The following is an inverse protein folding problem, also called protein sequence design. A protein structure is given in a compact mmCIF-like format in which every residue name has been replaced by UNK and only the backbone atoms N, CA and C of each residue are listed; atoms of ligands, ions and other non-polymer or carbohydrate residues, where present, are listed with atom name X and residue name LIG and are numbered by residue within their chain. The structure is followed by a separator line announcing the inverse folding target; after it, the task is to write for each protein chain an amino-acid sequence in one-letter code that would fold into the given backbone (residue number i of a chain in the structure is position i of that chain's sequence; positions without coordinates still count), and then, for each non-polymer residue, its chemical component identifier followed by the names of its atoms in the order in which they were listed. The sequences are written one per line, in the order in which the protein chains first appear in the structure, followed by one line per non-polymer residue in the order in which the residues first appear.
data_IF_444573855765
#
_entry.id   IF_444573855765
#
_cell.length_a   1.000
_cell.length_b   1.000
_cell.length_c   1.000
_cell.angle_alpha   90.00
_cell.angle_beta   90.00
_cell.angle_gamma   90.00
#
_symmetry.space_group_name_H-M   'P 1'
#
loop_
_entity.id
_entity.type
_entity.pdbx_description
1 polymer ?
#
# COMPACT_ATOMS: atom_id res chain seq x y z
N UNK A 1 11.77 -9.15 -19.89
CA UNK A 1 11.09 -9.92 -20.17
C UNK A 1 9.72 -10.15 -19.33
N UNK A 2 9.35 -10.52 -19.97
CA UNK A 2 7.48 -10.44 -19.00
C UNK A 2 7.43 -11.91 -18.14
N UNK A 3 7.31 -12.41 -17.48
CA UNK A 3 6.84 -13.34 -17.12
C UNK A 3 5.05 -13.85 -17.09
N UNK A 4 5.12 -14.72 -18.00
CA UNK A 4 3.50 -15.32 -18.42
C UNK A 4 3.38 -16.64 -17.71
N UNK A 5 1.95 -16.99 -17.85
CA UNK A 5 1.76 -18.57 -17.38
C UNK A 5 2.30 -19.66 -18.37
N UNK A 6 3.72 -20.49 -17.75
CA UNK A 6 3.96 -21.63 -19.07
C UNK A 6 4.96 -21.07 -20.00
N UNK A 7 5.17 -19.41 -19.94
CA UNK A 7 6.53 -18.95 -20.65
C UNK A 7 6.79 -17.94 -20.34
N UNK A 8 8.48 -17.39 -20.73
CA UNK A 8 8.55 -15.78 -20.62
C UNK A 8 8.19 -14.90 -21.89
N UNK A 9 8.21 -14.17 -21.48
CA UNK A 9 8.02 -13.11 -22.85
C UNK A 9 8.94 -11.68 -23.40
N UNK A 10 9.75 -11.98 -24.35
CA UNK A 10 10.04 -10.83 -24.55
C UNK A 10 9.55 -10.12 -25.89
N UNK A 11 9.72 -8.55 -25.98
CA UNK A 11 9.16 -7.70 -26.66
C UNK A 11 10.70 -6.79 -27.06
N UNK A 12 10.84 -6.81 -28.76
CA UNK A 12 11.62 -5.49 -29.32
C UNK A 12 11.08 -4.91 -29.76
N UNK A 13 11.95 -3.42 -30.53
CA UNK A 13 11.13 -2.84 -31.02
C UNK A 13 10.48 -3.09 -32.56
N UNK A 14 10.62 -4.64 -33.16
CA UNK A 14 10.01 -5.31 -34.09
C UNK A 14 9.45 -6.54 -33.91
N UNK A 15 9.55 -7.17 -32.46
CA UNK A 15 9.15 -8.56 -32.50
C UNK A 15 8.72 -9.09 -31.39
N UNK A 16 7.99 -9.89 -31.39
CA UNK A 16 7.43 -10.24 -29.76
C UNK A 16 7.98 -12.21 -29.80
N UNK A 17 9.30 -12.28 -29.23
CA UNK A 17 9.27 -13.85 -28.23
C UNK A 17 8.82 -14.34 -27.21
N UNK A 18 8.46 -15.39 -27.51
CA UNK A 18 7.31 -16.22 -26.35
C UNK A 18 8.38 -17.71 -26.83
N UNK A 19 9.33 -17.72 -25.02
CA UNK A 19 9.96 -18.28 -24.53
C UNK A 19 9.12 -19.48 -23.82
N UNK A 20 8.69 -20.95 -24.01
CA UNK A 20 7.95 -21.35 -23.52
C UNK A 20 8.66 -21.98 -22.65
N UNK A 21 8.05 -22.58 -21.20
CA UNK A 21 8.75 -23.72 -20.82
C UNK A 21 8.99 -24.93 -21.04
N UNK A 22 9.48 -25.74 -20.30
CA UNK A 22 10.11 -27.25 -20.52
C UNK A 22 8.85 -27.97 -21.18
N UNK A 23 8.12 -27.78 -20.29
CA UNK A 23 6.88 -28.52 -20.23
C UNK A 23 5.68 -28.23 -20.95
N UNK A 24 5.56 -26.91 -21.36
CA UNK A 24 4.85 -26.39 -22.85
C UNK A 24 5.94 -26.55 -23.96
N UNK A 25 6.98 -26.63 -23.77
CA UNK A 25 7.79 -27.01 -25.12
C UNK A 25 7.99 -28.27 -25.42
N UNK A 26 6.75 -29.13 -24.33
CA UNK A 26 7.02 -30.72 -24.85
C UNK A 26 5.76 -31.03 -25.80
N UNK A 27 4.91 -30.32 -25.94
CA UNK A 27 3.72 -30.00 -26.76
C UNK A 27 3.46 -29.35 -28.04
N UNK A 28 4.65 -28.23 -28.27
CA UNK A 28 4.53 -26.89 -28.66
C UNK A 28 5.86 -26.61 -29.38
N UNK A 29 6.62 -25.70 -30.31
CA UNK A 29 7.87 -25.17 -29.96
C UNK A 29 8.38 -24.13 -28.69
N UNK A 30 9.86 -25.22 -28.60
CA UNK A 30 10.29 -23.99 -27.43
C UNK A 30 10.44 -22.63 -27.41
N UNK A 31 10.16 -21.93 -28.69
CA UNK A 31 10.11 -20.56 -28.63
C UNK A 31 9.50 -20.30 -29.99
N UNK A 32 8.73 -19.23 -29.94
CA UNK A 32 7.97 -18.60 -31.11
C UNK A 32 8.10 -16.67 -31.16
N UNK A 33 7.95 -16.77 -32.46
CA UNK A 33 8.86 -15.29 -32.59
C UNK A 33 7.54 -14.52 -33.76
N UNK A 34 7.11 -13.77 -33.07
CA UNK A 34 5.93 -13.10 -33.76
C UNK A 34 6.46 -11.61 -34.12
N UNK A 35 6.71 -11.40 -35.31
CA UNK A 35 6.93 -10.05 -35.93
C UNK A 35 5.47 -8.50 -35.84
N UNK A 36 5.68 -8.08 -34.67
CA UNK A 36 4.63 -7.33 -34.42
C UNK A 36 3.80 -6.30 -35.24
N UNK A 37 4.33 -6.16 -36.65
CA UNK A 37 3.44 -5.88 -37.77
C UNK A 37 2.73 -6.99 -38.08
N UNK A 38 2.56 -8.02 -37.68
CA UNK A 38 2.06 -9.17 -38.79
C UNK A 38 0.69 -8.90 -37.49
N UNK A 39 0.52 -8.64 -35.99
CA UNK A 39 -0.60 -8.31 -35.46
C UNK A 39 -1.76 -7.59 -35.80
N UNK A 40 -2.63 -7.36 -36.82
CA UNK A 40 -3.68 -6.96 -36.62
C UNK A 40 -4.26 -6.29 -35.37
N UNK A 41 -4.84 -7.16 -35.00
CA UNK A 41 -5.45 -6.92 -33.98
C UNK A 41 -5.33 -8.27 -32.53
N UNK A 42 -5.75 -7.50 -31.51
CA UNK A 42 -5.20 -8.41 -30.40
C UNK A 42 -7.05 -8.64 -29.36
N UNK A 43 -7.29 -9.56 -28.86
CA UNK A 43 -8.31 -9.31 -27.65
C UNK A 43 -7.64 -9.84 -25.89
N UNK A 44 -7.97 -9.13 -25.01
CA UNK A 44 -7.76 -9.20 -24.06
C UNK A 44 -8.67 -9.96 -22.90
N UNK A 45 -8.21 -10.85 -22.01
CA UNK A 45 -9.19 -11.68 -21.05
C UNK A 45 -8.63 -11.49 -19.78
N UNK A 46 -9.11 -10.11 -18.82
CA UNK A 46 -8.21 -9.80 -17.54
C UNK A 46 -8.46 -11.18 -16.75
N UNK A 47 -7.00 -11.57 -15.68
CA UNK A 47 -7.15 -12.18 -14.70
C UNK A 47 -8.53 -12.34 -13.84
N UNK A 48 -8.94 -13.66 -13.31
CA UNK A 48 -10.06 -13.46 -12.15
C UNK A 48 -9.20 -14.71 -10.97
N UNK A 49 -10.05 -13.83 -9.79
CA UNK A 49 -9.91 -14.75 -8.66
C UNK A 49 -9.98 -16.75 -9.30
N UNK A 50 -10.66 -16.56 -9.96
CA UNK A 50 -11.10 -18.15 -10.63
C UNK A 50 -10.47 -18.64 -12.13
N UNK A 51 -10.00 -17.24 -12.82
CA UNK A 51 -9.66 -17.89 -14.27
C UNK A 51 -8.77 -16.62 -14.50
N UNK A 52 -7.35 -17.76 -15.27
CA UNK A 52 -6.36 -17.25 -15.64
C UNK A 52 -6.80 -15.98 -16.88
N UNK A 53 -5.96 -14.88 -16.92
CA UNK A 53 -6.03 -13.98 -18.07
C UNK A 53 -5.57 -14.02 -19.33
N UNK A 54 -6.03 -14.37 -20.23
CA UNK A 54 -5.27 -14.22 -21.59
C UNK A 54 -5.37 -12.92 -22.66
N UNK A 55 -4.16 -12.87 -23.41
CA UNK A 55 -3.60 -12.23 -24.80
C UNK A 55 -3.56 -12.55 -25.85
N UNK A 56 -4.88 -12.84 -26.46
CA UNK A 56 -4.56 -13.23 -27.51
C UNK A 56 -4.54 -12.38 -29.06
N UNK A 57 -3.70 -12.67 -29.84
CA UNK A 57 -2.82 -11.59 -30.70
C UNK A 57 -3.56 -12.67 -32.22
N UNK A 58 -5.01 -11.87 -32.89
CA UNK A 58 -4.56 -12.09 -33.71
C UNK A 58 -3.49 -11.64 -35.11
N UNK A 59 -3.48 -12.32 -35.75
CA UNK A 59 -2.37 -12.68 -36.91
C UNK A 59 -2.71 -12.30 -38.41
N UNK A 60 -1.72 -11.82 -39.30
CA UNK A 60 -1.93 -11.38 -40.73
C UNK A 60 -1.18 -13.19 -41.29
N UNK A 61 -0.18 -12.78 -40.90
CA UNK A 61 0.57 -14.01 -41.28
C UNK A 61 0.30 -15.43 -40.43
N UNK A 62 -0.61 -16.06 -39.58
CA UNK A 62 -0.90 -16.70 -39.14
C UNK A 62 -1.61 -17.15 -38.21
N UNK A 63 -1.70 -18.37 -37.71
CA UNK A 63 -3.16 -19.01 -36.86
C UNK A 63 -3.17 -17.75 -35.47
N UNK A 64 -3.50 -17.37 -34.86
CA UNK A 64 -3.85 -16.79 -33.64
C UNK A 64 -2.63 -17.88 -32.26
N UNK A 65 -2.31 -16.60 -31.56
CA UNK A 65 -1.42 -16.87 -30.54
C UNK A 65 -1.99 -16.38 -29.61
N UNK A 66 -2.26 -17.40 -28.15
CA UNK A 66 -2.75 -16.97 -27.11
C UNK A 66 -1.66 -16.78 -25.68
N UNK A 67 -1.28 -15.75 -25.20
CA UNK A 67 -0.31 -15.67 -24.04
C UNK A 67 -1.15 -15.80 -23.28
N UNK A 68 -1.31 -16.58 -21.77
CA UNK A 68 -1.98 -16.97 -20.71
C UNK A 68 -0.83 -16.09 -19.27
N UNK A 69 -1.91 -15.75 -18.71
CA UNK A 69 -1.27 -14.63 -17.34
C UNK A 69 -1.99 -15.69 -16.12
N UNK A 70 -1.16 -15.91 -15.31
CA UNK A 70 -1.65 -16.27 -13.71
C UNK A 70 -2.68 -15.13 -13.20
N UNK A 71 -3.43 -15.55 -12.05
CA UNK A 71 -4.03 -14.70 -11.83
C UNK A 71 -3.51 -13.69 -10.85
N UNK A 72 -2.44 -13.45 -10.43
CA UNK A 72 -1.23 -12.79 -9.84
C UNK A 72 -0.85 -11.66 -11.13
N UNK A 73 -0.77 -12.42 -12.42
CA UNK A 73 0.40 -11.69 -13.43
C UNK A 73 -0.97 -10.63 -14.37
N UNK A 74 -1.74 -9.39 -13.16
CA UNK A 74 -2.05 -8.90 -14.30
C UNK A 74 -1.43 -7.63 -14.66
N UNK A 75 -0.55 -6.85 -13.66
CA UNK A 75 0.53 -6.13 -14.36
C UNK A 75 1.27 -6.11 -15.62
N UNK A 76 2.36 -7.57 -15.55
CA UNK A 76 2.65 -8.74 -16.89
C UNK A 76 1.51 -8.23 -18.08
N UNK A 77 0.54 -8.12 -18.04
CA UNK A 77 -0.32 -8.57 -19.04
C UNK A 77 -0.55 -7.01 -19.79
N UNK A 78 -1.12 -6.04 -18.76
CA UNK A 78 -0.95 -5.02 -19.00
C UNK A 78 0.26 -4.27 -19.54
N UNK A 79 1.76 -4.14 -18.69
CA UNK A 79 2.77 -4.26 -19.45
C UNK A 79 2.91 -4.90 -21.27
N UNK A 80 2.56 -6.17 -21.25
CA UNK A 80 2.63 -6.70 -22.65
C UNK A 80 1.61 -5.96 -23.89
N UNK A 81 0.73 -5.70 -23.29
CA UNK A 81 -0.31 -4.97 -24.35
C UNK A 81 0.51 -3.28 -24.38
N UNK A 82 0.58 -2.54 -23.40
CA UNK A 82 1.25 -1.21 -23.51
C UNK A 82 2.64 -1.22 -24.84
N UNK A 83 3.35 -2.48 -24.31
CA UNK A 83 4.43 -3.17 -25.21
C UNK A 83 4.32 -2.94 -26.49
N UNK A 84 2.89 -3.88 -27.04
CA UNK A 84 2.69 -4.43 -28.33
C UNK A 84 2.43 -3.16 -29.05
N UNK A 85 1.76 -2.29 -28.41
CA UNK A 85 0.48 -0.67 -28.65
C UNK A 85 1.72 0.03 -28.88
N UNK A 86 2.72 0.20 -28.29
CA UNK A 86 3.91 1.22 -28.44
C UNK A 86 4.61 0.99 -30.03
N UNK A 87 4.99 -0.38 -30.04
CA UNK A 87 5.83 -1.19 -30.95
C UNK A 87 5.04 -0.93 -32.22
N UNK A 88 3.65 -0.92 -31.89
CA UNK A 88 2.82 -0.75 -33.53
C UNK A 88 3.06 1.50 -33.62
N UNK A 89 3.22 1.54 -33.08
CA UNK A 89 2.84 3.66 -33.26
C UNK A 89 4.20 3.96 -33.21
N UNK A 90 5.33 2.49 -33.41
CA UNK A 90 7.04 3.32 -33.83
C UNK A 90 7.79 3.49 -32.51
N UNK A 91 6.64 3.55 -31.46
CA UNK A 91 7.96 3.54 -30.31
C UNK A 91 8.23 2.59 -29.48
N UNK A 92 9.95 2.74 -28.76
CA UNK A 92 10.49 1.40 -27.93
C UNK A 92 9.48 1.05 -27.05
N UNK A 93 9.40 -0.37 -26.66
CA UNK A 93 8.55 -0.74 -25.68
C UNK A 93 9.43 -0.16 -24.37
N UNK A 94 8.18 -0.58 -23.22
CA UNK A 94 8.46 0.59 -22.00
C UNK A 94 9.65 -0.21 -21.48
N UNK A 95 10.79 0.28 -20.85
CA UNK A 95 12.06 0.11 -20.20
C UNK A 95 11.84 0.61 -18.59
N UNK A 96 12.37 -0.19 -17.91
CA UNK A 96 12.31 0.66 -16.58
C UNK A 96 12.70 2.21 -16.59
N UNK A 97 13.57 3.01 -17.44
CA UNK A 97 13.81 4.06 -17.39
C UNK A 97 13.20 4.56 -18.91
N UNK A 98 12.01 4.39 -19.69
CA UNK A 98 11.20 5.00 -20.80
C UNK A 98 11.17 6.48 -19.68
N UNK A 99 11.70 6.70 -20.46
CA UNK A 99 11.22 8.78 -20.18
C UNK A 99 9.32 8.92 -20.36
N UNK A 100 8.65 9.65 -18.91
CA UNK A 100 7.15 9.85 -19.44
C UNK A 100 7.67 11.79 -19.03
N UNK A 101 7.71 12.25 -19.95
CA UNK A 101 7.50 13.83 -19.72
C UNK A 101 6.86 14.64 -18.88
N UNK A 102 7.31 15.28 -17.72
CA UNK A 102 6.94 16.36 -17.01
C UNK A 102 6.36 16.05 -15.96
N UNK A 103 7.02 14.13 -15.46
CA UNK A 103 6.22 13.17 -14.28
C UNK A 103 7.80 13.68 -13.20
N UNK A 104 8.07 14.68 -12.81
CA UNK A 104 8.75 14.99 -12.05
C UNK A 104 8.44 15.30 -10.35
N UNK A 105 8.86 14.46 -9.28
CA UNK A 105 8.34 14.10 -7.77
C UNK A 105 9.62 13.59 -7.38
N UNK A 106 9.77 13.37 -6.00
CA UNK A 106 10.40 13.02 -5.16
C UNK A 106 9.71 11.94 -4.03
N UNK A 107 10.38 10.65 -4.48
CA UNK A 107 9.82 9.44 -3.52
C UNK A 107 10.92 9.74 -2.10
N UNK A 108 10.02 9.41 -0.67
CA UNK A 108 10.23 9.78 0.77
C UNK A 108 10.02 8.31 1.79
N UNK A 109 10.88 8.11 2.37
CA UNK A 109 10.78 6.72 2.95
C UNK A 109 11.36 7.28 4.67
N UNK A 110 11.18 6.59 5.62
CA UNK A 110 11.76 6.91 6.94
C UNK A 110 11.60 5.48 8.10
N UNK A 111 12.85 5.29 8.45
CA UNK A 111 12.88 4.74 10.02
C UNK A 111 12.86 5.38 10.87
N UNK A 112 12.14 4.68 12.27
CA UNK A 112 11.84 5.26 13.30
C UNK A 112 12.00 4.55 14.45
N UNK A 113 13.10 4.97 15.57
CA UNK A 113 13.64 4.43 16.60
C UNK A 113 12.54 3.62 17.85
N UNK A 114 11.16 4.42 18.11
CA UNK A 114 10.21 4.03 18.95
C UNK A 114 8.84 3.83 18.00
N UNK A 115 7.69 3.57 19.32
CA UNK A 115 6.57 3.78 18.90
C UNK A 115 6.02 5.40 18.58
N UNK A 116 6.68 6.42 19.14
CA UNK A 116 6.29 7.02 18.47
C UNK A 116 7.00 7.98 16.84
N UNK A 117 5.92 7.87 16.11
CA UNK A 117 6.75 8.09 14.74
C UNK A 117 7.41 9.43 14.58
N UNK A 118 7.40 10.27 15.07
CA UNK A 118 8.44 11.46 15.14
C UNK A 118 9.86 11.15 15.68
N UNK A 119 10.49 9.31 16.15
CA UNK A 119 11.43 9.62 16.09
C UNK A 119 12.25 8.65 15.43
N UNK A 120 12.36 9.56 13.75
CA UNK A 120 12.55 9.51 13.02
C UNK A 120 14.91 9.48 13.10
N UNK A 121 15.11 8.46 12.21
CA UNK A 121 16.72 8.19 13.02
C UNK A 121 17.23 7.86 11.39
N UNK A 122 16.22 7.06 10.09
CA UNK A 122 16.89 7.39 8.83
C UNK A 122 16.10 8.03 7.84
N UNK A 123 16.28 8.57 6.59
CA UNK A 123 15.30 9.26 5.77
C UNK A 123 16.18 9.15 4.09
N UNK A 124 15.00 8.20 3.49
CA UNK A 124 15.78 7.87 2.23
C UNK A 124 14.43 8.80 1.36
N UNK A 125 15.30 9.42 0.06
CA UNK A 125 14.55 10.07 -0.82
C UNK A 125 15.51 9.57 -2.26
N UNK A 126 14.40 10.14 -3.27
CA UNK A 126 14.81 9.11 -4.93
C UNK A 126 14.10 10.24 -5.41
N UNK A 127 14.60 11.07 -6.22
CA UNK A 127 14.31 12.20 -7.18
C UNK A 127 13.92 11.52 -8.30
N UNK A 128 12.89 12.14 -8.90
CA UNK A 128 12.58 11.39 -10.57
C UNK A 128 12.49 12.73 -11.03
N UNK A 129 12.80 12.73 -12.64
CA UNK A 129 12.75 13.73 -13.52
C UNK A 129 12.55 13.11 -15.04
N UNK A 130 10.85 13.28 -15.57
CA UNK A 130 10.83 13.28 -16.66
C UNK A 130 10.66 11.20 -16.33
N UNK A 131 10.11 10.94 -15.75
CA UNK A 131 9.59 9.45 -14.84
C UNK A 131 11.11 8.51 -14.85
N UNK A 132 12.15 9.08 -14.90
CA UNK A 132 13.67 8.77 -14.90
C UNK A 132 14.09 9.34 -13.37
N UNK A 133 14.48 7.98 -12.39
CA UNK A 133 15.61 8.26 -11.41
C UNK A 133 16.51 8.87 -11.46
N UNK A 134 16.38 10.09 -11.21
CA UNK A 134 17.76 11.34 -11.54
C UNK A 134 18.95 10.93 -10.34
N UNK A 135 18.55 10.53 -9.25
CA UNK A 135 19.23 11.03 -7.73
C UNK A 135 18.71 9.88 -7.04
N UNK A 136 19.08 9.87 -6.01
CA UNK A 136 19.06 9.04 -4.62
C UNK A 136 20.06 9.48 -3.68
N UNK A 137 19.34 9.78 -2.37
CA UNK A 137 19.84 9.58 -1.12
C UNK A 137 19.42 9.49 -0.05
N UNK A 138 20.35 9.02 0.81
CA UNK A 138 20.14 8.43 2.34
C UNK A 138 21.18 8.63 2.97
N UNK A 139 20.47 9.50 4.77
CA UNK A 139 21.05 9.78 6.28
C UNK A 139 20.44 9.84 7.25
N UNK A 140 21.42 8.84 7.80
CA UNK A 140 20.91 8.51 9.36
C UNK A 140 20.99 9.79 9.89
N UNK A 141 20.14 9.79 11.10
CA UNK A 141 20.02 11.06 11.88
C UNK A 141 20.42 10.48 13.18
N UNK A 142 20.84 11.27 14.35
CA UNK A 142 20.33 11.35 15.61
C UNK A 142 18.96 11.94 15.89
N UNK A 143 17.90 11.03 16.69
CA UNK A 143 16.14 10.77 16.71
C UNK A 143 16.48 12.56 17.11
N UNK A 144 14.76 13.12 17.04
CA UNK A 144 14.70 14.51 17.66
C UNK A 144 14.54 14.63 18.74
N UNK A 145 14.58 15.75 19.25
CA UNK A 145 14.98 15.78 21.11
C UNK A 145 13.52 15.46 21.65
N UNK A 146 14.06 14.58 22.64
CA UNK A 146 13.01 14.15 24.10
C UNK A 146 12.30 12.66 23.40
N UNK A 147 12.46 11.96 21.95
CA UNK A 147 12.34 10.93 21.31
C UNK A 147 13.48 9.94 20.95
N UNK A 148 14.40 9.63 21.94
CA UNK A 148 15.69 9.04 21.80
C UNK A 148 15.95 7.68 22.14
N UNK A 149 14.51 7.02 22.46
CA UNK A 149 14.68 5.95 23.04
C UNK A 149 14.08 5.00 21.69
N UNK A 150 15.05 4.13 21.95
CA UNK A 150 14.79 2.22 20.72
C UNK A 150 14.27 1.49 21.57
N UNK A 151 13.70 0.99 20.84
CA UNK A 151 12.33 -0.26 20.92
C UNK A 151 13.09 -1.23 20.20
N UNK A 152 13.34 -2.46 20.86
CA UNK A 152 13.83 -3.51 20.12
C UNK A 152 13.01 -4.26 18.72
N UNK A 153 11.13 -3.67 18.95
CA UNK A 153 10.79 -3.92 17.65
C UNK A 153 10.75 -3.25 16.49
N UNK A 154 11.24 -2.01 17.08
CA UNK A 154 11.53 -1.15 15.53
C UNK A 154 12.90 -1.67 15.10
N UNK A 155 14.43 -1.90 16.05
CA UNK A 155 15.35 -2.71 15.62
C UNK A 155 15.42 -3.99 14.78
N UNK A 156 14.73 -4.42 14.69
CA UNK A 156 14.10 -5.57 14.27
C UNK A 156 13.61 -5.73 12.95
N UNK A 157 13.31 -4.68 12.58
CA UNK A 157 12.52 -3.98 11.40
C UNK A 157 13.74 -3.65 10.68
N UNK A 158 14.58 -2.86 10.72
CA UNK A 158 15.62 -1.88 10.55
C UNK A 158 16.72 -2.13 10.39
N UNK A 159 17.02 -2.92 11.44
CA UNK A 159 18.96 -3.41 11.99
C UNK A 159 19.17 -2.13 12.66
N UNK A 160 18.88 -0.71 12.43
CA UNK A 160 19.39 0.19 12.93
C UNK A 160 19.53 0.29 14.64
N UNK A 161 20.95 0.19 15.11
CA UNK A 161 21.25 0.32 16.63
C UNK A 161 21.53 2.01 17.00
N UNK A 162 21.05 2.18 18.11
CA UNK A 162 21.49 3.29 18.77
C UNK A 162 22.99 3.48 18.54
N UNK A 163 23.81 2.96 18.52
CA UNK A 163 25.29 3.19 17.78
C UNK A 163 25.55 3.52 16.83
N UNK A 164 24.63 3.25 15.42
CA UNK A 164 24.84 3.37 14.47
C UNK A 164 24.45 4.58 13.45
N UNK A 165 23.64 5.71 14.48
CA UNK A 165 23.08 6.95 14.64
C UNK A 165 23.92 7.99 15.91
N UNK A 166 24.67 7.42 16.61
CA UNK A 166 25.26 8.30 17.90
C UNK A 166 25.92 9.03 17.80
N UNK A 167 26.74 9.62 16.44
CA UNK A 167 27.50 10.31 15.73
C UNK A 167 27.32 10.95 14.52
N UNK A 168 25.68 10.59 14.33
CA UNK A 168 24.88 10.99 13.17
C UNK A 168 24.87 12.72 13.74
N UNK A 169 24.91 13.57 12.73
CA UNK A 169 24.27 14.99 12.86
C UNK A 169 22.55 14.95 13.09
N UNK A 170 22.17 16.07 13.97
CA UNK A 170 20.63 15.83 14.54
C UNK A 170 19.39 15.63 13.32
N UNK A 171 18.42 14.88 13.40
CA UNK A 171 17.10 15.44 12.79
C UNK A 171 17.22 16.51 11.56
N UNK A 172 17.04 17.65 12.82
CA UNK A 172 16.82 18.93 12.08
C UNK A 172 17.94 19.58 10.77
N UNK A 173 19.30 19.35 11.18
CA UNK A 173 20.25 19.20 9.94
C UNK A 173 20.03 18.63 8.74
N UNK A 174 20.18 17.21 9.37
CA UNK A 174 19.44 16.29 7.88
C UNK A 174 17.78 16.72 6.99
N UNK A 175 17.20 17.07 8.05
CA UNK A 175 15.69 17.62 7.13
C UNK A 175 16.30 18.52 6.71
N UNK A 176 17.48 19.65 6.41
CA UNK A 176 17.58 20.72 5.69
C UNK A 176 18.24 20.27 4.57
N UNK A 177 18.80 19.02 4.51
CA UNK A 177 19.24 18.19 3.16
C UNK A 177 18.15 18.19 2.28
N UNK A 178 17.08 17.30 3.42
CA UNK A 178 15.90 16.51 2.43
C UNK A 178 15.22 17.64 1.78
N UNK A 179 14.46 18.84 2.63
CA UNK A 179 14.50 19.41 2.13
C UNK A 179 14.93 20.12 0.48
N UNK A 180 15.96 20.79 1.00
CA UNK A 180 16.72 21.17 -0.51
C UNK A 180 17.10 19.76 -1.12
N UNK A 181 16.88 19.31 -1.22
CA UNK A 181 16.86 18.22 -2.05
C UNK A 181 15.23 17.79 -2.89
N UNK A 182 14.50 17.66 -2.02
CA UNK A 182 13.09 18.07 -2.47
C UNK A 182 12.65 19.04 -3.33
N UNK A 183 13.28 20.49 -2.88
CA UNK A 183 13.15 21.57 -3.38
C UNK A 183 11.37 21.93 -3.50
N UNK A 184 11.01 22.13 -4.53
CA UNK A 184 9.69 22.86 -4.65
C UNK A 184 8.84 21.33 -5.39
N UNK A 185 9.50 20.16 -5.54
CA UNK A 185 8.71 19.07 -6.23
C UNK A 185 7.57 18.42 -5.20
N UNK A 186 6.27 17.45 -6.16
CA UNK A 186 5.70 16.95 -5.27
C UNK A 186 6.51 16.19 -4.95
N UNK A 187 5.82 14.97 -3.66
CA UNK A 187 6.76 14.07 -2.75
C UNK A 187 5.43 12.42 -2.78
N UNK A 188 6.44 11.39 -2.44
CA UNK A 188 5.38 10.46 -2.22
C UNK A 188 5.75 9.37 -1.82
N UNK A 189 5.05 8.66 -0.70
CA UNK A 189 5.81 7.61 -0.04
C UNK A 189 4.85 6.27 -0.04
N UNK A 190 5.43 5.00 0.23
CA UNK A 190 4.25 3.97 0.19
C UNK A 190 3.87 3.91 1.64
N UNK A 191 2.48 3.72 1.58
CA UNK A 191 1.49 4.39 2.91
C UNK A 191 1.98 5.45 3.60
N UNK A 192 2.29 6.56 2.93
CA UNK A 192 2.14 7.99 3.04
C UNK A 192 1.71 8.81 4.13
N UNK A 193 0.57 8.30 4.82
CA UNK A 193 0.07 8.40 5.98
C UNK A 193 0.75 8.12 7.47
N UNK A 194 1.66 7.28 7.22
CA UNK A 194 2.89 7.34 8.26
C UNK A 194 4.12 8.45 8.28
N UNK A 195 4.72 8.38 6.38
CA UNK A 195 5.55 8.95 6.82
C UNK A 195 5.59 10.61 6.68
N UNK A 196 4.93 11.20 6.14
CA UNK A 196 4.23 12.74 6.66
C UNK A 196 4.24 12.86 7.74
N UNK A 197 3.37 12.01 8.34
CA UNK A 197 3.02 11.73 9.98
C UNK A 197 4.40 11.97 10.87
N UNK A 198 5.25 11.27 10.58
CA UNK A 198 7.05 10.97 11.04
C UNK A 198 7.36 12.57 11.04
N UNK A 199 7.63 13.09 9.75
CA UNK A 199 8.07 14.18 9.57
C UNK A 199 7.30 15.47 10.11
N UNK A 200 5.95 15.44 9.96
CA UNK A 200 5.49 16.41 10.63
C UNK A 200 5.60 16.24 12.33
N UNK A 201 5.86 15.14 12.93
CA UNK A 201 6.12 15.09 14.12
C UNK A 201 7.62 15.10 14.55
N UNK A 202 8.24 14.91 13.89
CA UNK A 202 10.00 15.00 14.21
C UNK A 202 10.31 16.56 13.64
N UNK A 203 9.51 17.49 12.60
CA UNK A 203 9.99 18.94 12.84
C UNK A 203 9.65 19.26 14.01
N UNK A 204 8.26 19.08 14.57
CA UNK A 204 7.46 19.71 15.39
C UNK A 204 8.51 19.97 17.23
N UNK A 205 9.23 18.47 17.31
CA UNK A 205 10.00 17.81 18.14
C UNK A 205 11.42 18.71 17.78
N UNK A 206 11.43 18.80 16.65
CA UNK A 206 12.88 19.45 16.14
C UNK A 206 12.93 21.65 16.58
N UNK A 207 11.50 21.55 16.45
CA UNK A 207 11.36 22.70 16.19
C UNK A 207 11.57 23.51 15.01
N UNK A 208 11.37 22.75 13.99
CA UNK A 208 11.28 23.28 12.56
C UNK A 208 9.94 22.98 11.82
N UNK A 209 10.36 23.84 10.73
CA UNK A 209 9.19 23.59 9.57
C UNK A 209 8.63 22.58 8.89
N UNK A 210 8.25 21.63 8.43
CA UNK A 210 7.68 20.63 7.60
C UNK A 210 7.17 21.13 6.52
N UNK A 211 7.92 20.61 5.13
CA UNK A 211 7.92 21.14 3.58
C UNK A 211 6.27 21.20 3.11
N UNK A 212 5.73 21.59 2.58
CA UNK A 212 4.33 21.99 2.50
C UNK A 212 3.69 21.13 1.21
N UNK A 213 5.05 20.75 0.31
CA UNK A 213 4.94 20.46 -1.57
C UNK A 213 3.70 19.19 -0.69
N UNK A 214 2.41 19.10 -1.91
CA UNK A 214 1.73 17.99 -1.98
C UNK A 214 2.63 16.87 -2.03
N UNK A 215 1.54 15.83 -1.56
CA UNK A 215 2.22 14.44 -1.70
C UNK A 215 1.01 13.25 -2.40
N UNK A 216 1.29 12.37 -2.46
CA UNK A 216 1.19 11.46 -3.25
C UNK A 216 0.91 9.91 -2.27
N UNK A 217 0.73 8.97 -2.85
CA UNK A 217 0.55 7.77 -2.12
C UNK A 217 0.97 6.54 -2.72
N UNK A 218 1.62 5.74 -3.21
CA UNK A 218 1.51 4.15 -3.62
C UNK A 218 1.39 3.60 -3.50
N UNK A 219 0.46 2.81 -2.00
CA UNK A 219 -0.31 2.42 -1.27
C UNK A 219 -1.62 2.35 -2.23
N UNK A 220 -2.31 3.51 -1.98
CA UNK A 220 -3.49 4.01 -2.52
C UNK A 220 -3.23 4.09 -3.89
N UNK A 221 -2.74 4.39 -4.59
CA UNK A 221 -2.41 3.84 -6.31
C UNK A 221 -2.57 2.05 -6.64
N UNK A 222 -1.75 1.82 -6.16
CA UNK A 222 -1.56 0.03 -5.70
C UNK A 222 -3.12 -0.71 -5.33
N UNK A 223 -3.61 -0.52 -4.98
CA UNK A 223 -4.95 -0.32 -4.35
C UNK A 223 -6.12 0.10 -5.03
N UNK A 224 -6.04 1.02 -5.97
CA UNK A 224 -6.81 1.26 -6.85
C UNK A 224 -6.59 0.37 -7.92
N UNK A 225 -5.61 -0.02 -8.42
CA UNK A 225 -5.05 -1.26 -9.40
C UNK A 225 -5.79 -2.37 -9.30
N UNK A 226 -5.85 -3.67 -10.05
CA UNK A 226 -6.13 -4.38 -10.18
C UNK A 226 -4.96 -5.51 -10.81
N UNK A 227 -3.75 -5.24 -9.96
CA UNK A 227 -2.51 -5.78 -10.15
C UNK A 227 -2.66 -7.62 -9.79
N UNK A 228 -3.05 -8.09 -9.07
CA UNK A 228 -3.41 -9.43 -9.13
C UNK A 228 -2.79 -9.64 -7.68
N UNK A 229 -2.58 -9.14 -6.52
CA UNK A 229 -1.53 -9.63 -5.34
C UNK A 229 -2.72 -9.66 -4.22
N UNK A 230 -2.71 -10.50 -3.30
CA UNK A 230 -3.22 -10.44 -1.93
C UNK A 230 -3.21 -8.97 -1.15
N UNK A 231 -2.48 -8.97 -1.09
CA UNK A 231 -1.70 -7.72 -0.14
C UNK A 231 -0.80 -6.73 -1.14
N UNK A 232 -0.60 -5.39 -0.53
CA UNK A 232 -0.33 -3.99 -0.84
C UNK A 232 1.04 -3.66 -0.69
N UNK A 233 1.40 -4.44 0.38
CA UNK A 233 2.87 -4.12 0.82
C UNK A 233 4.02 -3.69 -0.06
N UNK A 234 4.84 -3.16 0.24
CA UNK A 234 5.64 -2.70 -1.07
C UNK A 234 6.46 -3.65 -1.50
N UNK A 235 6.98 -4.71 -1.02
CA UNK A 235 7.60 -6.09 -1.45
C UNK A 235 6.53 -6.96 -2.27
N UNK A 236 5.45 -6.88 -1.84
CA UNK A 236 4.75 -7.33 -3.06
C UNK A 236 3.65 -6.89 -4.20
N UNK A 237 3.94 -5.42 -4.16
CA UNK A 237 4.03 -4.75 -5.45
C UNK A 237 5.35 -4.37 -5.47
N UNK A 238 6.17 -4.58 -5.39
CA UNK A 238 7.61 -4.43 -6.36
C UNK A 238 7.58 -6.03 -6.99
N UNK A 239 7.34 -6.96 -6.31
CA UNK A 239 7.59 -8.26 -7.15
C UNK A 239 6.60 -8.79 -8.14
N UNK A 240 5.14 -8.05 -7.81
CA UNK A 240 3.94 -7.75 -8.67
C UNK A 240 4.26 -6.73 -10.31
N UNK A 241 5.21 -5.71 -10.06
CA UNK A 241 5.79 -5.12 -11.13
C UNK A 241 7.09 -5.15 -11.75
N UNK A 242 7.85 -6.16 -11.12
CA UNK A 242 8.89 -6.90 -11.20
C UNK A 242 10.35 -5.86 -11.09
N UNK A 243 10.05 -4.73 -9.90
CA UNK A 243 11.13 -4.21 -9.07
C UNK A 243 11.54 -4.64 -8.76
N UNK A 244 13.41 -4.51 -8.56
CA UNK A 244 14.09 -5.25 -7.64
C UNK A 244 13.87 -4.55 -6.28
N UNK A 245 13.93 -4.87 -5.53
CA UNK A 245 14.29 -4.55 -3.58
C UNK A 245 15.10 -5.15 -2.69
N UNK A 246 16.10 -4.87 -3.21
CA UNK A 246 17.79 -5.15 -2.22
C UNK A 246 17.37 -5.34 -1.13
N UNK A 247 17.36 -4.09 -0.20
CA UNK A 247 17.54 -4.54 1.13
C UNK A 247 15.93 -4.08 1.57
N UNK A 248 15.07 -4.38 1.92
CA UNK A 248 13.94 -3.84 2.27
C UNK A 248 13.80 -3.34 3.95
N UNK A 249 13.03 -2.27 4.19
CA UNK A 249 13.91 -1.97 5.55
C UNK A 249 15.33 -1.08 5.51
N UNK A 250 15.68 -0.44 4.21
CA UNK A 250 17.09 0.57 4.19
C UNK A 250 16.17 1.87 3.90
N UNK A 251 15.77 2.96 4.17
CA UNK A 251 15.16 3.90 3.53
C UNK A 251 15.07 4.49 2.46
N UNK A 252 16.63 4.38 2.01
CA UNK A 252 16.69 4.58 0.46
C UNK A 252 16.37 3.39 -0.50
N UNK A 253 16.46 2.47 -0.28
CA UNK A 253 15.54 0.93 -1.24
C UNK A 253 14.54 0.92 -1.07
N UNK A 254 13.09 1.67 0.12
CA UNK A 254 11.97 1.33 0.00
C UNK A 254 11.58 2.64 -0.35
N UNK A 255 12.57 3.77 -0.69
CA UNK A 255 12.30 5.17 -1.80
C UNK A 255 12.49 5.34 -2.61
N UNK A 256 13.04 4.36 -3.49
CA UNK A 256 13.86 3.96 -4.76
C UNK A 256 12.27 3.10 -5.15
N UNK A 257 11.93 2.62 -4.56
CA UNK A 257 11.29 1.17 -4.62
C UNK A 257 9.44 1.84 -4.71
N UNK A 258 9.40 2.96 -4.18
CA UNK A 258 8.47 3.84 -4.34
C UNK A 258 8.32 4.75 -5.67
N UNK A 259 9.33 4.80 -6.04
CA UNK A 259 9.54 5.79 -6.93
C UNK A 259 9.21 5.06 -8.51
N UNK A 260 9.90 3.79 -8.40
CA UNK A 260 9.54 2.76 -9.33
C UNK A 260 8.13 2.55 -9.82
N UNK A 261 7.60 2.14 -8.43
CA UNK A 261 6.03 1.64 -8.21
C UNK A 261 5.30 3.48 -9.54
N UNK A 262 5.90 4.37 -8.44
CA UNK A 262 5.29 5.65 -10.00
C UNK A 262 5.21 5.70 -11.38
N UNK A 263 6.65 5.15 -11.45
CA UNK A 263 7.22 5.07 -12.86
C UNK A 263 6.70 4.21 -13.93
N UNK A 264 6.85 3.00 -12.85
CA UNK A 264 5.99 1.74 -13.90
C UNK A 264 4.31 1.38 -14.17
N UNK A 265 3.54 2.03 -12.56
CA UNK A 265 2.15 2.36 -13.01
C UNK A 265 1.91 3.34 -14.24
N UNK A 266 2.73 4.26 -14.04
CA UNK A 266 2.04 5.40 -15.24
C UNK A 266 2.76 5.19 -16.66
N UNK A 267 4.06 4.79 -16.90
CA UNK A 267 4.68 3.59 -18.23
C UNK A 267 3.38 3.27 -18.08
N UNK A 268 2.99 1.69 -17.69
CA UNK A 268 1.95 0.96 -18.14
C UNK A 268 1.02 1.61 -18.65
N UNK A 269 0.31 2.65 -18.00
CA UNK A 269 -1.27 3.75 -18.33
C UNK A 269 -0.51 3.84 -19.63
N UNK A 270 0.35 5.05 -20.37
CA UNK A 270 1.22 5.34 -21.54
C UNK A 270 1.02 7.13 -21.13
N UNK A 271 0.81 6.88 -19.58
CA UNK A 271 0.53 8.46 -19.32
C UNK A 271 1.83 9.80 -19.76
N UNK A 272 1.27 10.51 -20.30
CA UNK A 272 2.01 11.99 -20.20
C UNK A 272 1.79 13.06 -19.17
N UNK A 273 2.71 13.90 -18.82
CA UNK A 273 1.86 15.46 -18.07
C UNK A 273 2.73 14.97 -16.37
N UNK A 274 2.26 15.95 -15.38
CA UNK A 274 2.68 16.10 -14.02
C UNK A 274 2.34 14.94 -13.23
N UNK A 275 2.88 15.10 -12.14
CA UNK A 275 2.78 13.67 -11.03
C UNK A 275 1.65 13.89 -10.29
N UNK A 276 1.31 15.56 -10.18
CA UNK A 276 0.00 15.72 -9.77
C UNK A 276 -1.33 15.45 -10.62
N UNK A 277 -1.30 16.24 -11.90
CA UNK A 277 -2.26 15.32 -12.92
C UNK A 277 -2.44 13.48 -12.91
N UNK A 278 -1.68 13.08 -12.72
CA UNK A 278 -1.18 11.07 -12.54
C UNK A 278 -1.97 10.81 -11.31
N UNK A 279 -1.52 11.54 -10.45
CA UNK A 279 -2.70 10.82 -8.95
C UNK A 279 -3.93 11.39 -9.08
N UNK A 280 -4.43 12.88 -9.95
CA UNK A 280 -6.07 12.88 -9.96
C UNK A 280 -6.15 11.86 -11.18
N UNK A 281 -5.95 11.79 -12.48
CA UNK A 281 -6.44 10.41 -13.05
C UNK A 281 -6.45 9.13 -12.70
N UNK A 282 -5.64 9.18 -11.59
CA UNK A 282 -5.85 7.70 -10.67
C UNK A 282 -6.76 7.93 -9.60
N UNK A 283 -7.85 8.89 -9.54
CA UNK A 283 -8.54 9.10 -8.86
C UNK A 283 -8.39 9.73 -7.84
N UNK A 284 -7.63 10.20 -7.06
CA UNK A 284 -7.01 10.93 -5.89
C UNK A 284 -6.66 12.33 -5.99
N UNK A 285 -7.26 12.70 -4.75
CA UNK A 285 -6.61 14.23 -4.03
C UNK A 285 -5.02 13.58 -3.81
N UNK A 286 -3.82 15.13 -4.13
CA UNK A 286 -2.96 14.87 -3.02
C UNK A 286 -3.10 15.21 -1.34
N UNK A 287 -2.39 14.49 -0.58
CA UNK A 287 -1.76 15.06 0.74
C UNK A 287 -1.46 15.89 0.55
N UNK A 288 -1.29 16.91 1.75
CA UNK A 288 -0.26 17.75 2.31
C UNK A 288 -0.37 17.90 3.66
N UNK A 289 0.37 18.49 3.95
CA UNK A 289 1.16 18.75 5.48
C UNK A 289 0.33 20.87 5.69
N UNK A 290 -0.41 21.15 6.33
CA UNK A 290 -0.83 22.07 6.72
C UNK A 290 0.25 22.96 7.78
N UNK A 291 -0.49 24.36 8.11
CA UNK A 291 0.62 25.39 8.68
C UNK A 291 1.16 25.11 10.48
N UNK A 292 0.19 24.02 10.61
CA UNK A 292 0.21 23.76 11.89
C UNK A 292 0.96 22.40 12.40
N UNK A 293 1.78 21.55 11.19
CA UNK A 293 1.95 20.21 10.77
C UNK A 293 0.81 19.17 11.08
N UNK A 294 -0.17 19.94 10.27
CA UNK A 294 -1.88 18.67 10.26
C UNK A 294 -1.81 18.32 8.90
N UNK A 295 -1.66 17.04 9.07
CA UNK A 295 -1.73 16.00 7.77
C UNK A 295 -3.48 15.97 7.41
N UNK A 296 -3.17 16.50 5.97
CA UNK A 296 -4.45 16.09 5.17
C UNK A 296 -4.08 15.22 4.10
N UNK A 297 -4.57 14.03 4.52
CA UNK A 297 -4.31 12.10 3.59
C UNK A 297 -4.63 12.11 2.30
N UNK A 298 -4.29 11.80 1.43
CA UNK A 298 -4.37 11.38 0.46
C UNK A 298 -6.05 10.74 -0.21
N UNK A 299 -7.08 11.17 -0.78
CA UNK A 299 -7.92 10.56 -0.49
C UNK A 299 -8.56 10.48 -1.50
N UNK A 300 -9.67 9.63 -1.83
CA UNK A 300 -10.29 9.29 -2.92
C UNK A 300 -11.14 10.02 -3.58
N UNK A 301 -11.15 10.72 -4.66
CA UNK A 301 -12.17 11.54 -5.81
C UNK A 301 -13.22 10.61 -5.75
N UNK A 302 -14.57 11.57 -5.02
CA UNK A 302 -15.97 11.16 -5.05
C UNK A 302 -16.68 12.00 -6.31
N UNK A 303 -16.52 11.05 -7.29
CA UNK A 303 -17.56 12.13 -8.16
C UNK A 303 -18.74 11.83 -7.73
N UNK A 304 -19.59 12.74 -7.35
CA UNK A 304 -20.89 13.12 -6.94
C UNK A 304 -22.04 13.05 -8.46
N UNK A 305 -22.99 11.80 -7.82
CA UNK A 305 -23.55 11.57 -9.17
C UNK A 305 -24.79 13.36 -8.96
N UNK A 306 -24.77 13.70 -10.16
CA UNK A 306 -25.81 15.04 -10.30
C UNK A 306 -26.81 15.16 -9.60
N UNK A 307 -26.82 16.35 -8.45
CA UNK A 307 -27.70 16.94 -8.04
C UNK A 307 -27.36 18.75 -7.71
N UNK A 308 -27.70 19.04 -8.31
CA UNK A 308 -27.52 20.73 -8.58
C UNK A 308 -28.05 21.22 -7.34
N UNK A 309 -26.88 21.87 -6.25
CA UNK A 309 -27.71 22.92 -5.30
C UNK A 309 -26.82 24.30 -5.64
N UNK A 310 -27.83 25.36 -5.76
CA UNK A 310 -27.24 26.99 -5.79
C UNK A 310 -26.23 26.87 -4.25
N UNK A 311 -25.30 27.92 -4.62
CA UNK A 311 -24.97 28.96 -3.59
C UNK A 311 -26.00 29.77 -2.75
N UNK A 312 -25.95 29.32 -2.14
CA UNK A 312 -26.95 30.15 -0.92
C UNK A 312 -26.13 31.07 0.71
N UNK A 313 -25.37 32.21 0.08
CA UNK A 313 -25.40 33.07 0.93
C UNK A 313 -25.47 32.88 2.39
N UNK A 314 -24.57 33.18 3.45
CA UNK A 314 -24.97 33.31 4.78
C UNK A 314 -25.60 34.41 5.42
N UNK A 315 -27.16 33.72 5.94
CA UNK A 315 -27.92 34.85 6.75
C UNK A 315 -27.32 35.05 7.97
N UNK A 316 -27.45 35.82 8.90
CA UNK A 316 -27.33 36.08 10.20
C UNK A 316 -27.39 35.33 10.94
N UNK A 317 -26.78 34.68 11.96
CA UNK A 317 -26.84 34.94 14.30
C UNK A 317 -27.85 34.38 14.29
N UNK A 318 -28.06 33.29 15.12
CA UNK A 318 -28.34 32.95 16.78
C UNK A 318 -27.74 31.83 17.13
N UNK A 319 -27.30 31.96 18.28
CA UNK A 319 -26.47 30.66 18.95
C UNK A 319 -27.10 29.91 20.07
N UNK A 320 -26.98 29.08 19.59
CA UNK A 320 -27.27 27.42 20.26
C UNK A 320 -26.38 26.54 19.80
N UNK A 321 -25.52 25.84 20.98
CA UNK A 321 -25.00 24.85 20.93
C UNK A 321 -24.75 23.87 19.63
N UNK A 322 -24.18 23.98 19.10
CA UNK A 322 -23.67 23.00 17.81
C UNK A 322 -22.75 21.70 18.54
N UNK A 323 -23.84 20.40 18.94
CA UNK A 323 -22.66 19.29 19.26
C UNK A 323 -21.59 19.14 18.57
N UNK A 324 -20.10 18.64 18.93
CA UNK A 324 -19.11 18.40 19.29
C UNK A 324 -19.13 17.43 17.68
N UNK A 325 -19.03 17.86 16.44
CA UNK A 325 -18.14 16.89 15.54
C UNK A 325 -16.92 16.25 15.92
N UNK A 326 -16.74 14.83 15.18
CA UNK A 326 -16.31 13.87 15.47
C UNK A 326 -14.59 14.35 15.13
N UNK A 327 -13.67 14.05 15.64
CA UNK A 327 -12.25 14.09 15.46
C UNK A 327 -12.18 12.94 13.97
N UNK A 328 -11.19 13.38 13.24
CA UNK A 328 -10.69 13.00 11.85
C UNK A 328 -9.55 11.95 12.00
N UNK A 329 -10.02 11.17 12.63
CA UNK A 329 -9.02 9.71 12.59
C UNK A 329 -10.39 8.71 12.38
N UNK A 330 -10.73 8.13 11.18
CA UNK A 330 -11.78 7.23 11.96
C UNK A 330 -11.91 6.57 10.26
N UNK A 331 -10.58 5.70 9.69
CA UNK A 331 -10.45 4.74 8.49
C UNK A 331 -9.60 3.91 8.34
N UNK A 332 -8.75 3.48 9.72
CA UNK A 332 -8.57 2.26 8.94
C UNK A 332 -9.30 1.29 8.34
N UNK A 333 -9.58 0.78 7.29
CA UNK A 333 -10.45 0.58 6.02
C UNK A 333 -10.98 -0.78 6.80
N UNK A 334 -12.58 -0.04 7.87
CA UNK A 334 -12.97 -1.27 8.36
C UNK A 334 -14.33 -1.68 7.11
N UNK A 335 -14.04 -2.55 6.69
CA UNK A 335 -15.13 -3.01 5.39
C UNK A 335 -16.37 -3.00 5.21
N UNK A 336 -16.75 -1.90 4.51
CA UNK A 336 -18.00 -0.85 4.09
C UNK A 336 -19.16 -2.12 4.80
N UNK A 337 -19.12 -3.25 4.31
CA UNK A 337 -20.08 -4.27 4.32
C UNK A 337 -19.89 -5.29 5.28
N UNK A 338 -20.49 -5.18 6.60
CA UNK A 338 -20.41 -6.45 7.98
C UNK A 338 -21.04 -7.44 7.59
N UNK A 339 -20.14 -8.84 7.04
CA UNK A 339 -20.97 -9.76 6.81
C UNK A 339 -22.17 -10.24 7.98
N UNK A 340 -23.34 -11.09 7.36
CA UNK A 340 -24.37 -11.35 7.95
C UNK A 340 -24.00 -12.49 8.42
N UNK A 341 -24.23 -13.35 10.33
CA UNK A 341 -24.00 -13.87 10.97
C UNK A 341 -24.73 -15.45 10.73
N UNK A 342 -24.15 -16.84 10.16
CA UNK A 342 -24.26 -18.13 9.85
C UNK A 342 -25.34 -18.68 11.23
N UNK A 343 -26.54 -18.11 10.48
CA UNK A 343 -27.70 -18.91 11.28
C UNK A 343 -27.24 -20.37 11.51
N UNK A 344 -26.85 -21.30 10.77
CA UNK A 344 -26.81 -22.56 10.59
C UNK A 344 -25.10 -22.81 11.47
N UNK A 345 -24.54 -21.91 11.71
CA UNK A 345 -23.14 -22.38 12.71
C UNK A 345 -23.50 -23.22 14.06
N UNK A 346 -22.70 -24.29 14.10
CA UNK A 346 -22.39 -24.74 15.28
C UNK A 346 -22.94 -23.97 16.79
N UNK A 347 -24.07 -24.37 17.53
CA UNK A 347 -24.75 -23.78 18.19
C UNK A 347 -23.76 -23.72 19.52
N UNK A 348 -22.83 -25.00 19.92
CA UNK A 348 -22.21 -24.63 20.98
C UNK A 348 -20.30 -24.50 20.81
N UNK A 349 -20.81 -23.53 19.41
CA UNK A 349 -19.18 -23.00 18.99
C UNK A 349 -19.10 -21.42 19.87
N UNK A 350 -17.80 -21.48 20.42
CA UNK A 350 -17.36 -20.20 21.22
C UNK A 350 -18.02 -18.78 20.69
N UNK A 351 -18.04 -18.68 19.55
CA UNK A 351 -18.71 -17.61 18.78
C UNK A 351 -19.67 -17.26 18.17
N UNK A 352 -20.36 -18.30 18.91
CA UNK A 352 -22.06 -18.47 18.17
C UNK A 352 -22.87 -17.37 18.74
N UNK A 353 -23.63 -16.34 18.25
CA UNK A 353 -24.37 -15.33 18.58
C UNK A 353 -23.55 -14.21 19.65
N UNK A 354 -22.58 -14.40 20.05
CA UNK A 354 -21.37 -13.50 20.58
C UNK A 354 -21.25 -12.23 19.58
N UNK A 355 -21.44 -11.00 20.29
CA UNK A 355 -21.49 -9.67 20.11
C UNK A 355 -19.88 -9.61 19.76
N UNK A 356 -19.31 -9.65 19.02
CA UNK A 356 -17.29 -9.30 18.38
C UNK A 356 -17.25 -8.19 18.04
N UNK A 357 -16.52 -7.48 18.96
CA UNK A 357 -15.56 -6.51 18.11
C UNK A 357 -13.92 -6.54 18.54
N UNK A 358 -13.40 -6.48 17.54
CA UNK A 358 -12.05 -6.31 17.07
C UNK A 358 -11.43 -5.21 16.96
N UNK A 359 -10.14 -5.00 18.02
CA UNK A 359 -9.72 -3.60 18.35
C UNK A 359 -8.13 -3.91 18.14
N UNK A 360 -7.41 -3.44 17.20
CA UNK A 360 -5.76 -3.49 17.74
C UNK A 360 -5.82 -3.64 16.15
N UNK A 361 -4.25 -4.23 15.84
CA UNK A 361 -3.78 -5.20 14.44
C UNK A 361 -3.89 -6.48 14.83
N UNK A 362 -3.95 -7.53 13.49
CA UNK A 362 -3.76 -8.36 13.49
C UNK A 362 -3.16 -9.17 12.37
N UNK A 363 -2.22 -8.57 11.95
CA UNK A 363 -1.11 -8.79 11.16
C UNK A 363 -0.60 -10.34 11.98
N UNK A 364 -0.74 -11.20 10.74
CA UNK A 364 -0.61 -11.06 8.99
C UNK A 364 -1.86 -11.03 8.62
N UNK A 365 -3.17 -11.56 9.25
CA UNK A 365 -4.46 -11.45 9.28
C UNK A 365 -5.31 -9.76 8.87
N UNK A 366 -5.47 -9.56 7.81
CA UNK A 366 -6.46 -8.70 7.65
C UNK A 366 -8.25 -8.97 8.53
N UNK A 367 -7.93 -7.61 8.99
CA UNK A 367 -9.83 -7.40 9.59
C UNK A 367 -11.07 -8.34 9.05
N UNK A 368 -11.08 -7.71 7.89
CA UNK A 368 -12.17 -8.14 6.80
C UNK A 368 -12.31 -9.71 6.92
N UNK A 369 -11.09 -10.45 6.83
CA UNK A 369 -10.88 -11.49 7.10
C UNK A 369 -11.42 -12.41 7.94
N UNK A 370 -10.53 -11.63 9.36
CA UNK A 370 -11.84 -12.35 10.44
C UNK A 370 -12.50 -11.78 10.54
N UNK A 371 -13.37 -11.02 10.05
CA UNK A 371 -14.51 -10.81 9.99
C UNK A 371 -15.55 -11.98 9.56
N UNK A 372 -15.43 -12.50 8.64
CA UNK A 372 -15.74 -13.22 7.63
C UNK A 372 -15.77 -14.48 8.38
N UNK A 373 -14.55 -15.22 8.78
CA UNK A 373 -14.61 -16.21 9.55
C UNK A 373 -15.27 -16.13 11.01
N UNK A 374 -15.23 -14.88 11.52
CA UNK A 374 -15.96 -14.67 13.05
C UNK A 374 -17.74 -14.73 12.55
N UNK A 375 -18.01 -14.17 11.18
CA UNK A 375 -19.43 -14.31 11.03
C UNK A 375 -19.87 -15.72 10.44
N UNK A 376 -18.77 -16.69 9.87
CA UNK A 376 -19.09 -18.31 9.57
C UNK A 376 -19.16 -18.93 10.70
N UNK A 377 -18.90 -18.44 12.00
CA UNK A 377 -18.98 -19.25 13.12
C UNK A 377 -20.08 -18.81 13.73
N UNK A 378 -20.99 -17.69 13.30
CA UNK A 378 -22.25 -17.56 13.51
C UNK A 378 -22.03 -16.21 14.95
N UNK A 379 -20.90 -15.53 14.93
CA UNK A 379 -20.47 -14.47 15.53
C UNK A 379 -21.00 -12.96 14.92
N UNK A 380 -21.28 -12.62 15.35
CA UNK A 380 -22.12 -10.84 15.08
C UNK A 380 -21.27 -9.86 15.32
N UNK A 381 -20.98 -8.90 13.94
CA UNK A 381 -19.40 -8.36 14.30
C UNK A 381 -20.33 -6.58 14.65
N UNK A 382 -19.63 -6.14 15.70
CA UNK A 382 -19.66 -4.68 15.94
C UNK A 382 -18.56 -3.90 15.40
N UNK A 383 -18.83 -2.63 15.00
CA UNK A 383 -17.73 -1.79 14.87
C UNK A 383 -17.34 -0.94 15.93
N UNK A 384 -18.13 -0.93 16.83
CA UNK A 384 -18.22 -0.41 18.33
C UNK A 384 -18.17 -1.06 19.83
N UNK A 385 -17.78 -1.24 20.57
CA UNK A 385 -18.18 -1.37 21.80
C UNK A 385 -19.11 -0.81 22.35
N UNK A 386 -20.50 -1.50 22.61
CA UNK A 386 -21.72 -1.02 23.10
C UNK A 386 -22.40 -1.89 23.95
N UNK A 387 -23.44 -2.00 24.83
CA UNK A 387 -24.79 -2.69 25.43
C UNK A 387 -24.51 -4.08 25.06
N UNK A 388 -24.46 -4.24 23.69
CA UNK A 388 -24.57 -5.45 23.03
C UNK A 388 -23.60 -6.17 23.13
N UNK A 389 -22.54 -5.59 23.04
CA UNK A 389 -21.00 -6.27 22.85
C UNK A 389 -20.83 -7.39 23.93
N UNK A 390 -20.74 -8.74 23.69
CA UNK A 390 -20.35 -9.69 24.96
C UNK A 390 -18.56 -10.54 24.37
N UNK A 391 -18.20 -9.83 23.24
CA UNK A 391 -16.81 -10.03 22.91
C UNK A 391 -15.67 -8.75 22.69
N UNK A 392 -14.93 -8.58 23.01
CA UNK A 392 -13.64 -8.13 22.34
C UNK A 392 -12.32 -8.54 22.31
N UNK A 393 -11.84 -8.82 21.15
CA UNK A 393 -10.77 -8.94 20.57
C UNK A 393 -9.62 -8.19 20.45
N UNK A 394 -8.90 -7.96 20.87
CA UNK A 394 -7.37 -6.92 21.13
C UNK A 394 -6.37 -7.56 20.44
N UNK A 395 -5.70 -7.06 19.32
CA UNK A 395 -4.56 -7.46 18.45
C UNK A 395 -3.57 -6.62 19.21
N UNK A 396 -2.21 -6.98 18.81
CA UNK A 396 -0.86 -6.71 19.09
C UNK A 396 -0.68 -5.13 18.84
N UNK A 397 -1.22 -4.38 20.00
CA UNK A 397 -0.77 -3.14 19.94
C UNK A 397 -0.11 -2.67 21.16
N UNK A 398 1.17 -1.48 21.25
CA UNK A 398 1.55 -1.28 22.36
C UNK A 398 1.10 -0.67 23.67
N UNK A 399 0.30 -0.10 22.93
CA UNK A 399 -1.33 0.77 23.64
C UNK A 399 -2.41 0.34 24.10
N UNK A 400 -3.16 0.26 24.96
CA UNK A 400 -4.69 -0.18 25.23
C UNK A 400 -5.09 1.08 24.33
N UNK A 401 -6.31 0.75 23.38
CA UNK A 401 -7.38 0.95 22.44
C UNK A 401 -8.26 2.03 23.07
N UNK A 402 -8.83 2.71 22.53
CA UNK A 402 -9.90 3.40 23.31
C UNK A 402 -10.97 2.41 23.21
N UNK A 403 -11.27 1.55 22.53
CA UNK A 403 -12.23 0.44 22.37
C UNK A 403 -11.89 -0.80 23.44
N UNK A 404 -10.95 -0.82 23.74
CA UNK A 404 -10.11 -2.28 24.79
C UNK A 404 -10.79 -0.82 26.23
N UNK A 405 -9.76 0.22 26.69
CA UNK A 405 -10.51 1.23 27.53
C UNK A 405 -12.35 1.35 27.43
N UNK A 406 -12.76 1.25 26.86
CA UNK A 406 -14.74 1.47 26.42
C UNK A 406 -15.03 0.20 27.09
N UNK A 407 -14.35 -0.93 26.80
CA UNK A 407 -14.72 -2.34 26.98
C UNK A 407 -14.72 -2.53 28.47
N UNK A 408 -13.21 -2.71 29.19
CA UNK A 408 -12.72 -2.35 30.66
C UNK A 408 -14.03 -1.78 31.73
N UNK A 409 -14.47 -0.25 30.94
CA UNK A 409 -15.28 0.76 31.62
C UNK A 409 -17.04 0.05 31.77
N UNK A 410 -17.18 -0.57 30.52
CA UNK A 410 -18.49 -1.49 30.71
C UNK A 410 -18.61 -2.82 32.21
N UNK A 411 -17.49 -3.14 31.63
CA UNK A 411 -16.91 -4.62 32.84
C UNK A 411 -17.29 -4.24 34.03
N UNK A 412 -16.57 -2.44 34.41
CA UNK A 412 -16.86 -1.74 35.86
C UNK A 412 -17.95 -1.92 35.61
N UNK A 413 -18.74 -1.32 35.38
CA UNK A 413 -20.57 -1.27 35.15
C UNK A 413 -20.92 -2.71 35.07
N UNK A 414 -20.93 -3.48 35.24
CA UNK A 414 -20.94 -4.78 35.53
C UNK A 414 -21.98 -5.74 34.30
N UNK A 415 -21.26 -5.12 33.32
CA UNK A 415 -22.06 -5.70 31.57
C UNK A 415 -20.87 -6.97 31.88
N UNK A 416 -21.35 -8.22 31.23
CA UNK A 416 -20.33 -9.30 31.21
C UNK A 416 -19.57 -8.92 29.17
N UNK A 417 -18.94 -8.51 29.64
CA UNK A 417 -18.10 -8.67 28.25
C UNK A 417 -16.69 -9.72 28.39
N UNK A 418 -15.95 -10.52 27.30
CA UNK A 418 -15.29 -11.02 27.22
C UNK A 418 -14.03 -10.55 26.62
N UNK A 419 -12.32 -10.31 27.44
CA UNK A 419 -11.57 -9.84 26.22
C UNK A 419 -10.58 -10.85 26.25
N UNK A 420 -10.68 -11.39 24.54
CA UNK A 420 -9.43 -12.09 24.50
C UNK A 420 -8.40 -11.09 23.56
N UNK A 421 -7.04 -11.89 23.60
CA UNK A 421 -6.37 -11.94 23.15
C UNK A 421 -6.05 -12.43 21.83
N UNK A 422 -5.31 -11.91 20.52
CA UNK A 422 -5.40 -12.05 19.02
C UNK A 422 -5.17 -13.74 18.60
N UNK A 423 -4.38 -13.90 19.60
CA UNK A 423 -4.13 -15.76 19.66
C UNK A 423 -4.91 -16.87 20.14
N UNK A 424 -5.84 -16.28 20.72
CA UNK A 424 -7.06 -16.95 21.40
C UNK A 424 -8.41 -16.55 20.11
N UNK A 425 -8.31 -15.80 19.87
CA UNK A 425 -9.08 -15.69 18.45
C UNK A 425 -8.33 -16.76 17.23
N UNK A 426 -7.35 -16.86 17.05
CA UNK A 426 -6.44 -17.67 15.69
C UNK A 426 -6.80 -18.71 16.19
N UNK A 427 -7.07 -19.52 17.32
CA UNK A 427 -7.05 -20.83 17.74
C UNK A 427 -8.32 -21.26 17.42
N UNK A 428 -9.91 -20.41 18.04
CA UNK A 428 -10.84 -20.53 17.80
C UNK A 428 -11.22 -20.46 16.23
N UNK A 429 -10.74 -19.91 15.61
CA UNK A 429 -10.72 -19.64 13.91
C UNK A 429 -10.30 -20.41 13.32
N UNK A 430 -9.48 -21.74 13.57
CA UNK A 430 -8.55 -22.56 13.15
C UNK A 430 -7.32 -22.04 12.27
N UNK A 431 -6.88 -20.86 12.67
CA UNK A 431 -5.93 -20.61 12.19
C UNK A 431 -4.45 -21.08 12.99
N UNK A 432 -3.57 -21.62 12.30
CA UNK A 432 -2.31 -22.35 13.19
C UNK A 432 -1.26 -20.86 12.63
N UNK A 433 -0.63 -20.18 14.04
CA UNK A 433 -0.05 -19.54 13.73
C UNK A 433 1.21 -20.30 12.99
N UNK A 434 2.09 -19.58 12.12
CA UNK A 434 3.06 -20.08 11.29
C UNK A 434 4.46 -20.30 12.29
N UNK A 435 4.66 -20.83 12.87
CA UNK A 435 5.69 -21.18 13.91
C UNK A 435 7.16 -20.99 13.58
N UNK A 436 7.22 -19.74 14.23
CA UNK A 436 8.53 -19.23 14.30
C UNK A 436 10.15 -20.16 14.80
N UNK A 437 10.52 -20.41 13.62
CA UNK A 437 11.80 -21.76 13.48
C UNK A 437 12.50 -20.53 14.77
N UNK A 438 12.61 -21.38 15.63
CA UNK A 438 14.03 -20.95 17.19
C UNK A 438 14.89 -21.85 16.39
N UNK A 439 16.32 -20.73 15.86
CA UNK A 439 16.94 -20.86 15.17
C UNK A 439 18.16 -20.96 16.65
N UNK A 440 18.05 -22.45 17.37
CA UNK A 440 19.26 -22.59 18.30
C UNK A 440 20.79 -21.70 17.69
N UNK A 441 21.34 -21.03 18.62
CA UNK A 441 22.69 -20.16 18.25
C UNK A 441 23.39 -21.20 17.80
N UNK A 442 24.16 -21.31 17.14
CA UNK A 442 25.22 -22.19 17.48
C UNK A 442 26.64 -21.96 18.05
N UNK A 443 26.97 -22.15 19.40
CA UNK A 443 28.19 -22.59 20.34
C UNK A 443 28.77 -20.59 20.11
#
# INVERSE_FOLDING_TARGET
MLTAHGATVAISDTDLTIYNSPLVASLTAPEVTIPISSINEYTVVKPTPFSLGSVTLKRGDGEPTTIRFQRTQQAALQQLVADIDRVRQGEAPLQADTPIPGLDFVAIDVETANADWGSIIEIGVTKVLGGIVADSKTWRCAPPPGLEEFLEDNIAIHGIHPEDVAEEPPFAERYELVKSFVGELPMVSHNAQFDFTALSRACAASNETAATNPFGCTLALSRSRSLGFTTHRLPDVCQGLGITLEHHHCAGDDAEACARIVTSLAGTDGFKGSFEEYIEQSGFTLGHIGTKGRIRSVQKIRHRRGGETEEQEPAPGNGRYRKRGRPAWSAVSTPETIPEPNEDANPEGLLYHQHVTLTGDFEPMDKGTLWQKIADLGGIIGKNVTKKTTLVVVGSWAKKTSKHKRAEQLQEQGQQIDIWPADKLFTVLGIEPEATEDEEPPF
#
